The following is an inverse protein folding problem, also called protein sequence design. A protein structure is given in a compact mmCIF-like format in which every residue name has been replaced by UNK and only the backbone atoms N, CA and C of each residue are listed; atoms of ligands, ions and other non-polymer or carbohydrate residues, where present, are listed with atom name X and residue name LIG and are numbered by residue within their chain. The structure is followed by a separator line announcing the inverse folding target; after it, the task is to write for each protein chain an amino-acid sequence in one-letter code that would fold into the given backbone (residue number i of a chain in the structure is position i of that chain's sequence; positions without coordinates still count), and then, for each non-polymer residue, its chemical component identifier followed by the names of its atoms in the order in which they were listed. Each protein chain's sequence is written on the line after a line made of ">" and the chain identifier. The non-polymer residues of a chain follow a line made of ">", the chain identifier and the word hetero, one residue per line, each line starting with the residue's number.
data_IF_520246085978
#
_entry.id   IF_520246085978
#
_cell.length_a   1.000
_cell.length_b   1.000
_cell.length_c   1.000
_cell.angle_alpha   90.00
_cell.angle_beta   90.00
_cell.angle_gamma   90.00
#
_symmetry.space_group_name_H-M   'P 1'
#
loop_
_entity.id
_entity.type
_entity.pdbx_description
1 polymer ?
#
# COMPACT_ATOMS: atom_id res chain seq x y z
N UNK A 1 -12.83 -26.78 -13.68
CA UNK A 1 -12.98 -25.08 -13.85
C UNK A 1 -13.19 -24.63 -12.57
N UNK A 2 -12.38 -24.01 -12.40
CA UNK A 2 -12.55 -23.01 -11.54
C UNK A 2 -13.48 -21.71 -11.40
N UNK A 3 -14.24 -21.25 -11.32
CA UNK A 3 -14.86 -20.32 -10.97
C UNK A 3 -14.36 -18.87 -11.07
N UNK A 4 -14.33 -18.35 -12.06
CA UNK A 4 -13.67 -16.34 -12.35
C UNK A 4 -13.75 -15.87 -10.78
N UNK A 5 -12.60 -16.10 -9.72
CA UNK A 5 -12.74 -15.38 -8.56
C UNK A 5 -13.69 -14.02 -8.76
N UNK A 6 -15.11 -14.13 -8.74
CA UNK A 6 -16.25 -12.86 -8.62
C UNK A 6 -15.81 -11.68 -7.56
N UNK A 7 -14.84 -10.98 -7.88
CA UNK A 7 -15.06 -9.62 -7.12
C UNK A 7 -16.51 -9.52 -6.50
N UNK A 8 -17.44 -9.79 -5.21
CA UNK A 8 -18.27 -9.29 -4.90
C UNK A 8 -18.86 -8.07 -5.49
N UNK A 9 -19.63 -7.68 -6.41
CA UNK A 9 -19.86 -6.07 -6.52
C UNK A 9 -20.13 -5.57 -5.04
N UNK A 10 -19.49 -4.38 -4.73
CA UNK A 10 -19.60 -3.24 -3.80
C UNK A 10 -20.95 -3.19 -3.66
N UNK A 11 -21.45 -3.55 -2.50
CA UNK A 11 -23.17 -3.44 -1.62
C UNK A 11 -23.37 -1.62 -2.53
N UNK A 12 -24.37 -1.63 -2.86
CA UNK A 12 -24.63 -0.48 -3.78
C UNK A 12 -25.32 0.32 -2.99
N UNK A 13 -25.76 0.20 -1.71
CA UNK A 13 -26.06 1.00 -0.44
C UNK A 13 -25.13 1.56 0.78
N UNK A 14 -23.55 1.20 0.81
CA UNK A 14 -23.06 1.66 1.74
C UNK A 14 -21.75 1.56 0.70
N UNK A 15 -21.66 2.17 -0.55
CA UNK A 15 -20.38 2.90 -1.21
C UNK A 15 -21.14 3.78 -2.62
N UNK A 16 -20.13 5.02 -2.15
CA UNK A 16 -20.56 5.88 -3.38
C UNK A 16 -20.49 5.32 -4.44
N UNK A 17 -21.12 5.58 -5.39
CA UNK A 17 -20.63 5.15 -6.50
C UNK A 17 -18.94 5.06 -6.93
N UNK A 18 -18.78 3.89 -7.50
CA UNK A 18 -17.26 3.73 -7.64
C UNK A 18 -16.58 4.58 -9.02
N UNK A 19 -17.78 4.78 -9.61
CA UNK A 19 -17.23 5.22 -10.60
C UNK A 19 -18.94 6.92 -11.08
N UNK A 20 -18.14 7.86 -11.40
CA UNK A 20 -19.78 8.77 -11.88
C UNK A 20 -18.77 8.87 -13.61
N UNK A 21 -19.65 8.95 -14.38
CA UNK A 21 -19.31 9.12 -16.02
C UNK A 21 -19.05 10.81 -15.44
N UNK A 22 -17.72 11.12 -16.34
CA UNK A 22 -17.18 12.25 -16.53
C UNK A 22 -18.03 13.06 -17.46
N UNK A 23 -17.94 12.45 -18.76
CA UNK A 23 -18.60 12.71 -19.71
C UNK A 23 -19.02 11.77 -20.27
N UNK A 24 -19.87 11.13 -21.51
CA UNK A 24 -20.89 10.97 -22.21
C UNK A 24 -20.01 9.63 -22.87
N UNK A 25 -19.05 9.68 -22.74
CA UNK A 25 -17.94 8.63 -23.28
C UNK A 25 -17.55 7.21 -22.63
N UNK A 26 -18.05 7.66 -20.84
CA UNK A 26 -17.88 6.75 -19.82
C UNK A 26 -18.79 5.77 -19.43
N UNK A 27 -20.43 6.44 -20.09
CA UNK A 27 -21.68 5.92 -19.37
C UNK A 27 -21.53 4.32 -19.76
N UNK A 28 -21.41 4.04 -20.76
CA UNK A 28 -21.16 2.30 -21.24
C UNK A 28 -20.32 1.48 -20.06
N UNK A 29 -19.13 2.14 -19.68
CA UNK A 29 -18.31 1.61 -18.38
C UNK A 29 -18.74 1.56 -17.27
N UNK A 30 -19.69 2.69 -17.26
CA UNK A 30 -20.78 2.72 -15.83
C UNK A 30 -22.07 1.98 -15.55
N UNK A 31 -22.34 1.75 -16.81
CA UNK A 31 -23.25 0.56 -16.74
C UNK A 31 -23.38 -0.84 -16.48
N UNK A 32 -22.31 -1.23 -17.29
CA UNK A 32 -21.54 -2.14 -17.08
C UNK A 32 -21.12 -2.81 -15.52
N UNK A 33 -19.99 -1.28 -15.05
CA UNK A 33 -19.51 -2.03 -13.72
C UNK A 33 -21.16 -1.97 -13.31
N UNK A 34 -21.86 -1.02 -12.91
CA UNK A 34 -23.46 -1.23 -12.17
C UNK A 34 -23.70 -2.64 -12.10
N UNK A 35 -23.73 -3.13 -13.43
CA UNK A 35 -24.22 -4.77 -13.78
C UNK A 35 -23.19 -5.74 -12.94
N UNK A 36 -22.10 -5.62 -12.42
CA UNK A 36 -21.34 -6.09 -12.18
C UNK A 36 -20.39 -6.80 -13.62
N UNK A 37 -20.63 -6.11 -14.14
CA UNK A 37 -19.73 -6.85 -15.79
C UNK A 37 -18.79 -6.35 -16.05
N UNK A 38 -18.00 -6.41 -14.61
CA UNK A 38 -15.95 -5.74 -14.55
C UNK A 38 -15.18 -5.97 -15.82
N UNK A 39 -14.97 -7.07 -16.38
CA UNK A 39 -14.37 -7.49 -17.45
C UNK A 39 -15.05 -6.62 -18.56
N UNK A 40 -16.46 -6.70 -18.74
CA UNK A 40 -16.99 -6.03 -20.17
C UNK A 40 -16.67 -4.50 -19.82
N UNK A 41 -16.96 -3.98 -18.74
CA UNK A 41 -16.11 -2.57 -18.29
C UNK A 41 -15.16 -2.20 -18.41
N UNK A 42 -13.94 -3.10 -17.85
CA UNK A 42 -12.67 -2.63 -18.93
C UNK A 42 -11.98 -2.82 -19.98
N UNK A 43 -13.04 -3.59 -20.90
CA UNK A 43 -12.84 -4.23 -22.27
C UNK A 43 -13.46 -2.36 -22.70
N UNK A 44 -14.52 -2.11 -22.05
CA UNK A 44 -14.87 -1.03 -22.90
C UNK A 44 -14.42 0.40 -22.46
N UNK A 45 -13.84 0.53 -21.74
CA UNK A 45 -12.72 1.67 -20.75
C UNK A 45 -11.31 1.64 -21.67
N UNK A 46 -10.88 0.55 -22.21
CA UNK A 46 -9.76 0.15 -22.95
C UNK A 46 -10.10 0.88 -24.18
N UNK A 47 -11.27 0.55 -24.98
CA UNK A 47 -11.59 1.09 -26.24
C UNK A 47 -11.30 2.08 -26.46
N UNK A 48 -11.87 3.32 -25.72
CA UNK A 48 -12.36 4.55 -25.09
C UNK A 48 -11.29 5.56 -25.12
N UNK A 49 -9.74 4.46 -24.39
CA UNK A 49 -8.58 5.44 -23.68
C UNK A 49 -7.63 5.06 -25.31
N UNK A 50 -7.42 6.95 -25.17
CA UNK A 50 -6.42 7.70 -25.86
C UNK A 50 -5.00 7.21 -25.35
N UNK A 51 -3.98 6.33 -26.12
CA UNK A 51 -2.77 6.60 -25.19
C UNK A 51 -2.09 7.28 -25.49
N UNK A 52 -2.20 8.81 -26.57
CA UNK A 52 -1.46 9.60 -26.51
C UNK A 52 -2.03 11.33 -25.44
N UNK A 53 -2.88 10.70 -24.86
CA UNK A 53 -3.73 11.80 -24.09
C UNK A 53 -3.73 10.89 -22.52
N UNK A 54 -2.85 11.60 -21.90
CA UNK A 54 -2.55 11.18 -20.09
C UNK A 54 -3.93 11.54 -19.72
N UNK A 55 -4.89 10.34 -19.10
CA UNK A 55 -6.24 10.59 -18.01
C UNK A 55 -6.16 11.68 -17.35
N UNK A 56 -7.21 12.74 -17.22
CA UNK A 56 -7.20 13.21 -16.10
C UNK A 56 -7.64 12.52 -14.38
N UNK A 57 -7.21 12.93 -13.30
CA UNK A 57 -7.04 12.22 -11.90
C UNK A 57 -8.44 11.43 -11.62
N UNK A 58 -9.07 11.86 -11.97
CA UNK A 58 -10.55 11.18 -11.64
C UNK A 58 -10.62 9.82 -12.58
N UNK A 59 -10.35 10.03 -13.65
CA UNK A 59 -10.38 9.04 -14.79
C UNK A 59 -9.00 7.45 -14.20
N UNK A 60 -8.26 8.07 -14.03
CA UNK A 60 -7.00 7.51 -13.33
C UNK A 60 -7.11 6.48 -11.90
N UNK A 61 -7.86 7.09 -11.08
CA UNK A 61 -9.15 6.45 -10.33
C UNK A 61 -9.94 5.56 -10.29
N UNK A 62 -10.43 5.77 -11.20
CA UNK A 62 -11.70 4.82 -11.63
C UNK A 62 -10.77 3.72 -12.76
N UNK A 63 -9.58 4.00 -13.55
CA UNK A 63 -9.06 2.89 -14.25
C UNK A 63 -8.45 2.07 -13.42
N UNK A 64 -8.11 2.87 -12.45
CA UNK A 64 -7.19 1.68 -10.94
C UNK A 64 -7.76 0.83 -10.08
N UNK A 65 -9.54 1.47 -10.19
CA UNK A 65 -10.12 0.28 -9.98
C UNK A 65 -10.91 -0.25 -10.67
N UNK A 66 -10.99 -0.35 -11.75
CA UNK A 66 -11.28 -1.33 -12.66
C UNK A 66 -9.82 -2.73 -12.56
N UNK A 67 -8.98 -2.17 -12.86
CA UNK A 67 -7.58 -3.26 -12.88
C UNK A 67 -8.26 -3.83 -11.80
N UNK A 68 -7.96 -3.12 -10.53
CA UNK A 68 -8.19 -3.83 -9.13
C UNK A 68 -9.41 -5.06 -9.34
N UNK A 69 -10.46 -4.72 -9.77
CA UNK A 69 -11.82 -5.30 -10.31
C UNK A 69 -11.48 -6.60 -11.36
N UNK A 70 -10.49 -6.60 -12.13
CA UNK A 70 -10.23 -7.64 -12.93
C UNK A 70 -9.09 -8.58 -12.69
N UNK A 71 -8.01 -8.41 -11.01
CA UNK A 71 -7.44 -9.44 -10.92
C UNK A 71 -5.92 -8.74 -11.61
N UNK A 72 -6.03 -7.34 -12.03
CA UNK A 72 -5.09 -6.72 -12.31
C UNK A 72 -4.18 -5.82 -10.83
N UNK A 73 -4.14 -6.14 -10.07
CA UNK A 73 -3.82 -5.86 -8.57
C UNK A 73 -2.40 -4.76 -8.38
N UNK A 74 -1.36 -5.50 -9.18
CA UNK A 74 -0.19 -4.86 -9.49
C UNK A 74 -0.07 -3.58 -10.01
N UNK A 75 -0.30 -3.21 -11.17
CA UNK A 75 -0.69 -1.88 -11.71
C UNK A 75 -1.89 -1.24 -11.38
N UNK A 76 -2.90 -1.81 -10.92
CA UNK A 76 -3.99 -1.16 -9.77
C UNK A 76 -3.70 -0.54 -8.81
N UNK A 77 -2.66 -0.93 -7.90
CA UNK A 77 -2.09 -0.51 -6.99
C UNK A 77 -1.30 0.58 -7.08
N UNK A 78 -0.50 0.09 -8.36
CA UNK A 78 0.47 0.78 -8.66
C UNK A 78 0.01 2.20 -8.66
N UNK A 79 -0.72 2.17 -9.77
CA UNK A 79 -1.11 3.55 -10.70
C UNK A 79 -2.35 4.65 -9.72
N UNK A 80 -2.58 3.76 -8.46
CA UNK A 80 -3.38 4.20 -7.40
C UNK A 80 -2.24 4.67 -6.20
N UNK A 81 -1.53 4.41 -5.94
CA UNK A 81 -0.30 5.24 -4.98
C UNK A 81 0.02 6.24 -5.78
N UNK A 82 0.73 6.27 -6.85
CA UNK A 82 0.95 7.27 -7.83
C UNK A 82 0.09 8.35 -8.06
N UNK A 83 -1.36 8.13 -7.99
CA UNK A 83 -1.93 8.94 -7.76
C UNK A 83 -2.11 9.95 -6.70
N UNK A 84 -1.80 9.46 -5.41
CA UNK A 84 -2.23 10.01 -4.25
C UNK A 84 -1.22 10.83 -3.86
N UNK A 85 0.29 10.79 -4.70
CA UNK A 85 1.00 11.33 -4.51
C UNK A 85 0.92 12.70 -5.45
N UNK A 86 0.35 12.67 -6.45
CA UNK A 86 0.27 13.83 -7.50
C UNK A 86 -1.46 14.23 -7.79
N UNK A 87 -2.06 13.89 -7.51
CA UNK A 87 -3.23 14.71 -7.05
C UNK A 87 -3.53 16.06 -6.51
N UNK A 88 -3.60 17.39 -6.79
CA UNK A 88 -3.61 18.38 -6.06
C UNK A 88 -4.96 18.65 -5.98
N UNK A 89 -5.49 18.92 -4.64
CA UNK A 89 -6.62 19.59 -4.55
C UNK A 89 -7.97 18.21 -4.76
N UNK A 90 -7.44 17.38 -4.43
CA UNK A 90 -8.75 16.32 -4.40
C UNK A 90 -9.63 16.39 -3.35
N UNK A 91 -11.23 16.44 -3.90
CA UNK A 91 -12.42 16.89 -2.73
C UNK A 91 -12.21 15.72 -1.80
N UNK A 92 -13.03 16.09 -0.16
CA UNK A 92 -13.23 14.47 0.89
C UNK A 92 -13.50 13.73 0.01
N UNK A 93 -14.12 13.28 -0.77
CA UNK A 93 -15.07 12.38 -1.26
C UNK A 93 -14.28 11.63 -2.30
N UNK A 94 -13.24 12.23 -3.34
CA UNK A 94 -12.16 11.75 -3.75
C UNK A 94 -10.97 11.24 -3.01
N UNK A 95 -10.90 11.84 -1.86
CA UNK A 95 -9.77 11.36 -1.05
C UNK A 95 -10.15 10.17 -0.44
N UNK A 96 -11.88 9.91 0.00
CA UNK A 96 -12.24 8.99 0.60
C UNK A 96 -12.00 7.81 -0.79
N UNK A 97 -12.65 8.16 -1.58
CA UNK A 97 -12.48 6.43 -2.70
C UNK A 97 -10.98 6.38 -2.86
N UNK A 98 -9.75 7.14 -2.83
CA UNK A 98 -8.90 7.15 -3.30
C UNK A 98 -8.03 6.35 -2.38
N UNK A 99 -8.17 6.75 -1.22
CA UNK A 99 -7.84 5.85 0.05
C UNK A 99 -8.35 4.18 0.02
N UNK A 100 -9.48 4.19 0.19
CA UNK A 100 -10.47 2.79 0.27
C UNK A 100 -9.79 2.02 -0.77
N UNK A 101 -9.24 2.38 -1.89
CA UNK A 101 -9.18 1.84 -3.33
C UNK A 101 -7.45 1.59 -3.20
N UNK A 102 -6.56 2.28 -2.33
CA UNK A 102 -5.25 1.52 -2.23
C UNK A 102 -5.45 0.56 -0.89
N UNK A 103 -6.35 0.47 -0.23
CA UNK A 103 -6.45 -0.35 0.93
C UNK A 103 -7.77 -1.41 0.46
N UNK A 104 -7.63 -2.20 -0.75
CA UNK A 104 -8.94 -3.28 -1.25
C UNK A 104 -8.66 -4.26 -0.19
N UNK A 105 -10.36 -4.60 0.05
CA UNK A 105 -10.64 -5.82 1.03
C UNK A 105 -10.49 -7.14 -0.05
N UNK A 106 -9.47 -7.47 -0.80
CA UNK A 106 -9.45 -8.47 -2.01
C UNK A 106 -9.28 -9.54 -1.03
N UNK A 107 -10.04 -10.76 -1.48
CA UNK A 107 -9.59 -12.35 -0.63
C UNK A 107 -10.13 -12.49 0.57
N UNK A 108 -11.34 -11.63 0.91
CA UNK A 108 -11.90 -11.08 2.28
C UNK A 108 -12.15 -12.29 3.19
N UNK A 109 -12.69 -13.31 2.60
CA UNK A 109 -13.07 -14.76 3.41
C UNK A 109 -11.87 -15.60 3.52
N UNK A 110 -11.01 -16.02 2.69
CA UNK A 110 -10.06 -16.72 2.81
C UNK A 110 -9.16 -16.25 3.62
N UNK A 111 -8.63 -14.53 3.89
CA UNK A 111 -8.08 -13.96 5.09
C UNK A 111 -8.79 -13.81 6.25
N UNK A 112 -9.61 -14.03 6.14
CA UNK A 112 -10.42 -13.79 7.60
C UNK A 112 -10.42 -15.22 8.15
N UNK A 113 -10.66 -16.48 7.25
CA UNK A 113 -10.81 -17.43 7.55
C UNK A 113 -9.65 -18.06 8.50
N UNK A 114 -8.17 -17.57 6.99
CA UNK A 114 -6.62 -17.70 7.69
C UNK A 114 -6.47 -17.27 9.26
N UNK A 115 -7.20 -16.16 9.39
CA UNK A 115 -6.69 -15.09 10.47
C UNK A 115 -6.89 -16.04 11.64
N UNK A 116 -8.56 -15.97 11.71
CA UNK A 116 -9.33 -17.07 12.62
C UNK A 116 -8.38 -18.60 13.25
N UNK A 117 -8.20 -19.08 12.18
CA UNK A 117 -7.74 -20.49 12.33
C UNK A 117 -6.22 -20.47 12.80
N UNK A 118 -5.60 -19.36 12.63
CA UNK A 118 -4.22 -19.10 13.12
C UNK A 118 -4.15 -18.30 14.27
N UNK A 119 -5.38 -17.58 15.03
CA UNK A 119 -5.15 -16.72 16.26
C UNK A 119 -4.41 -15.25 15.54
N UNK A 120 -4.26 -14.67 14.75
CA UNK A 120 -3.50 -13.55 14.19
C UNK A 120 -4.65 -12.38 13.82
N UNK A 121 -3.76 -11.37 13.86
CA UNK A 121 -5.34 -10.46 13.12
C UNK A 121 -5.16 -9.90 11.29
N UNK A 122 -6.65 -9.96 10.79
CA UNK A 122 -6.69 -10.02 9.28
C UNK A 122 -5.90 -8.84 8.74
N UNK A 123 -6.23 -7.85 9.94
CA UNK A 123 -5.45 -6.15 8.52
C UNK A 123 -4.06 -6.60 8.67
N UNK A 124 -3.25 -7.07 9.77
CA UNK A 124 -2.03 -7.54 9.69
C UNK A 124 -1.55 -8.33 8.47
N UNK A 125 -2.08 -9.23 8.76
CA UNK A 125 -2.42 -10.64 7.25
C UNK A 125 -2.73 -9.75 5.93
N UNK A 126 -3.51 -9.28 6.03
CA UNK A 126 -3.79 -8.25 4.26
C UNK A 126 -2.73 -7.73 4.33
N UNK A 127 -2.06 -6.79 5.61
CA UNK A 127 -0.96 -5.58 5.39
C UNK A 127 -0.05 -6.40 4.59
N UNK A 128 0.72 -7.58 5.18
CA UNK A 128 1.88 -8.44 4.67
C UNK A 128 1.46 -8.68 3.22
N UNK A 129 0.39 -9.31 2.82
CA UNK A 129 -0.29 -9.90 1.49
C UNK A 129 0.21 -8.44 0.89
N UNK A 130 -0.26 -7.31 1.01
CA UNK A 130 -0.21 -6.05 -0.15
C UNK A 130 1.13 -5.91 -0.16
N UNK A 131 1.86 -5.80 0.73
CA UNK A 131 3.14 -5.77 0.60
C UNK A 131 4.40 -6.51 -0.02
N UNK A 132 3.98 -7.89 0.06
CA UNK A 132 4.33 -8.72 -0.41
C UNK A 132 4.44 -9.18 -1.91
N UNK A 133 3.21 -8.96 -2.42
CA UNK A 133 2.90 -9.34 -3.78
C UNK A 133 1.58 -8.44 -4.46
N UNK A 134 1.24 -7.24 -3.54
CA UNK A 134 0.31 -6.42 -3.95
C UNK A 134 -1.31 -7.69 -4.49
N UNK A 135 -1.24 -8.55 -3.54
CA UNK A 135 -2.24 -9.75 -3.90
C UNK A 135 -2.54 -10.06 -5.20
N UNK A 136 -1.67 -10.50 -5.83
CA UNK A 136 -1.08 -11.27 -7.06
C UNK A 136 -0.94 -12.97 -6.28
N UNK A 137 -1.74 -13.77 -6.68
CA UNK A 137 -1.62 -14.73 -6.55
C UNK A 137 -0.44 -15.93 -7.38
N UNK A 138 -0.46 -15.72 -8.37
CA UNK A 138 0.72 -16.19 -9.58
C UNK A 138 1.99 -15.69 -9.40
N UNK A 139 2.48 -15.00 -8.20
CA UNK A 139 3.63 -14.49 -8.72
C UNK A 139 5.05 -15.34 -8.11
N UNK A 140 5.55 -15.33 -8.48
CA UNK A 140 6.94 -16.22 -7.77
C UNK A 140 8.06 -14.89 -8.22
N UNK A 141 8.82 -15.08 -6.93
CA UNK A 141 10.20 -14.01 -6.96
C UNK A 141 11.38 -15.02 -7.01
N UNK A 142 12.07 -14.05 -7.75
CA UNK A 142 13.73 -14.49 -8.24
C UNK A 142 14.27 -15.36 -7.28
N UNK A 143 14.17 -15.23 -5.87
CA UNK A 143 14.59 -15.95 -4.67
C UNK A 143 13.30 -17.64 -4.62
N UNK A 144 12.26 -17.47 -5.54
CA UNK A 144 11.29 -18.44 -5.32
C UNK A 144 10.47 -18.77 -4.44
N UNK A 145 10.06 -17.42 -3.48
CA UNK A 145 8.75 -17.18 -3.12
C UNK A 145 7.68 -16.85 -3.97
N UNK A 146 6.43 -17.49 -2.89
CA UNK A 146 4.82 -18.08 -4.03
C UNK A 146 4.29 -17.42 -2.91
N UNK A 147 3.33 -17.34 -4.08
CA UNK A 147 1.88 -16.49 -4.04
C UNK A 147 1.33 -15.36 -3.67
N UNK A 148 0.34 -15.14 -3.27
CA UNK A 148 0.01 -14.03 -2.26
C UNK A 148 0.51 -13.28 -0.90
N UNK A 149 0.92 -14.16 -0.13
CA UNK A 149 1.87 -13.87 1.05
C UNK A 149 3.37 -14.37 0.86
N UNK A 150 3.79 -14.50 -0.52
CA UNK A 150 5.11 -14.84 -1.07
C UNK A 150 6.44 -16.00 -0.12
N UNK A 151 6.00 -17.21 0.39
CA UNK A 151 6.16 -17.95 1.17
C UNK A 151 7.59 -18.72 0.54
N UNK A 152 8.47 -19.01 0.81
CA UNK A 152 9.46 -19.90 0.41
C UNK A 152 8.81 -20.87 0.26
N UNK A 153 9.31 -22.09 -0.24
CA UNK A 153 8.50 -23.52 -0.37
C UNK A 153 8.97 -24.45 1.16
N UNK A 154 10.46 -24.12 1.28
CA UNK A 154 11.04 -24.79 2.93
C UNK A 154 10.03 -24.14 4.04
N UNK A 155 9.60 -23.20 4.18
CA UNK A 155 8.96 -22.44 5.23
C UNK A 155 7.55 -22.76 5.17
N UNK A 156 6.70 -23.06 3.94
CA UNK A 156 5.57 -23.82 3.29
C UNK A 156 5.20 -25.16 4.00
N UNK A 157 6.35 -25.36 3.51
CA UNK A 157 6.23 -27.31 3.91
C UNK A 157 6.42 -27.33 5.51
N UNK A 158 7.23 -26.50 5.91
CA UNK A 158 7.73 -26.46 7.42
C UNK A 158 6.18 -26.38 8.48
N UNK A 159 5.50 -25.04 7.77
CA UNK A 159 3.73 -24.64 8.19
C UNK A 159 2.60 -26.21 8.19
N UNK A 160 3.15 -26.71 6.90
CA UNK A 160 1.81 -27.36 6.62
C UNK A 160 2.02 -28.68 7.24
N UNK A 161 3.33 -29.17 8.14
CA UNK A 161 3.86 -30.57 8.37
C UNK A 161 3.70 -31.51 6.96
N UNK A 162 3.83 -31.16 5.98
CA UNK A 162 3.72 -31.77 4.69
C UNK A 162 4.14 -31.16 3.40
N UNK A 163 4.92 -32.10 2.74
CA UNK A 163 5.59 -31.41 1.14
C UNK A 163 3.77 -30.59 0.39
N UNK A 164 5.02 -29.20 0.22
CA UNK A 164 3.63 -28.25 -0.80
C UNK A 164 4.41 -28.38 -1.86
N UNK A 165 3.37 -27.97 -2.92
CA UNK A 165 4.02 -27.94 -4.30
C UNK A 165 3.93 -25.93 -4.65
N UNK A 166 4.29 -26.03 -5.65
CA UNK A 166 4.21 -24.31 -5.75
C UNK A 166 2.80 -24.28 -6.87
N UNK A 167 1.98 -25.19 -7.09
CA UNK A 167 0.99 -24.72 -7.50
C UNK A 167 0.01 -24.43 -6.33
N UNK A 168 0.44 -25.71 -5.40
CA UNK A 168 -0.40 -25.15 -3.71
C UNK A 168 -0.41 -23.54 -3.53
N UNK A 169 0.82 -23.14 -3.63
CA UNK A 169 1.01 -22.09 -3.00
C UNK A 169 0.60 -21.13 -3.93
N UNK A 170 -0.02 -21.45 -5.13
CA UNK A 170 -0.60 -20.41 -5.84
C UNK A 170 -2.13 -20.22 -5.99
N UNK A 171 -2.28 -21.06 -4.94
CA UNK A 171 -3.95 -20.84 -4.38
C UNK A 171 -3.53 -19.76 -3.32
N UNK A 172 -4.72 -18.94 -3.45
CA UNK A 172 -4.90 -17.69 -2.32
C UNK A 172 -4.98 -18.28 -0.91
N UNK A 173 -6.02 -19.34 -0.71
CA UNK A 173 -6.86 -20.07 0.60
C UNK A 173 -5.38 -20.65 1.28
N UNK A 174 -4.80 -21.76 0.14
CA UNK A 174 -3.42 -22.76 0.79
C UNK A 174 -2.52 -21.41 1.42
N UNK A 175 -2.22 -20.47 0.58
CA UNK A 175 -1.05 -19.69 0.77
C UNK A 175 -1.66 -18.53 1.95
N UNK A 176 -2.86 -17.97 2.16
CA UNK A 176 -3.15 -17.23 3.66
C UNK A 176 -2.90 -18.40 4.66
N UNK A 177 -3.12 -19.53 4.84
CA UNK A 177 -3.62 -20.58 5.29
C UNK A 177 -1.95 -20.32 6.13
N UNK A 178 -1.30 -21.05 5.45
CA UNK A 178 0.32 -21.00 5.40
C UNK A 178 1.52 -20.23 6.14
N UNK A 179 0.95 -18.90 5.60
CA UNK A 179 1.25 -16.92 5.55
C UNK A 179 0.66 -17.00 7.19
N UNK A 180 -0.31 -17.18 7.63
CA UNK A 180 -1.07 -16.91 8.69
C UNK A 180 -0.58 -17.73 10.01
N UNK A 181 -0.15 -18.91 9.90
CA UNK A 181 0.39 -19.93 10.53
C UNK A 181 2.09 -19.35 11.23
N UNK A 182 2.29 -19.43 9.64
CA UNK A 182 4.33 -18.73 9.98
C UNK A 182 4.27 -17.40 10.14
N UNK A 183 3.00 -16.62 10.38
CA UNK A 183 2.87 -15.04 11.38
C UNK A 183 2.89 -15.87 12.37
N UNK A 184 2.11 -16.43 13.21
CA UNK A 184 1.60 -16.58 14.42
C UNK A 184 2.78 -17.45 15.02
N UNK A 185 3.48 -18.16 14.12
CA UNK A 185 4.64 -18.76 14.87
C UNK A 185 5.71 -17.59 15.08
N UNK A 186 5.76 -16.59 14.21
CA UNK A 186 7.03 -15.39 14.36
C UNK A 186 6.19 -14.85 16.01
N UNK A 187 5.13 -14.38 15.65
CA UNK A 187 4.35 -13.55 16.84
C UNK A 187 4.92 -14.14 18.29
N UNK A 188 4.41 -15.83 18.27
CA UNK A 188 4.88 -16.55 19.33
C UNK A 188 6.15 -16.51 19.88
N UNK A 189 7.49 -16.51 19.05
CA UNK A 189 8.77 -16.33 19.01
C UNK A 189 9.10 -15.22 19.72
N UNK A 190 8.18 -14.25 19.27
CA UNK A 190 8.34 -12.69 19.35
C UNK A 190 7.30 -11.97 21.06
N UNK A 191 6.79 -12.94 21.44
CA UNK A 191 5.87 -12.56 22.61
C UNK A 191 4.83 -11.52 22.12
N UNK A 192 4.37 -11.35 20.93
CA UNK A 192 3.72 -11.09 20.22
C UNK A 192 3.85 -9.47 19.78
N UNK A 193 4.97 -9.10 20.29
CA UNK A 193 5.97 -8.13 19.12
C UNK A 193 5.13 -8.20 17.58
N UNK A 194 4.74 -7.21 17.27
CA UNK A 194 4.31 -7.12 15.98
C UNK A 194 5.63 -6.38 14.95
N UNK A 195 6.54 -5.51 15.66
CA UNK A 195 7.41 -4.70 15.00
C UNK A 195 8.53 -6.13 14.50
N UNK A 196 9.19 -6.73 15.46
CA UNK A 196 10.11 -7.94 15.05
C UNK A 196 9.11 -9.23 14.78
N UNK A 197 8.37 -9.40 14.42
CA UNK A 197 7.59 -10.80 13.85
C UNK A 197 7.45 -10.22 12.08
N UNK A 198 7.24 -8.44 11.91
CA UNK A 198 7.13 -7.80 10.55
C UNK A 198 8.43 -8.14 9.86
N UNK A 199 9.66 -7.60 10.98
CA UNK A 199 10.58 -7.58 10.46
C UNK A 199 11.64 -9.18 10.23
N UNK A 200 11.18 -9.95 10.84
CA UNK A 200 11.41 -12.21 10.84
C UNK A 200 10.82 -12.34 9.27
N UNK A 201 9.48 -12.01 9.40
CA UNK A 201 8.86 -12.15 7.92
C UNK A 201 9.88 -12.06 6.65
N UNK A 202 10.19 -10.92 6.67
CA UNK A 202 11.06 -10.59 5.81
C UNK A 202 12.68 -11.27 5.67
N UNK A 203 13.14 -10.77 6.54
CA UNK A 203 14.69 -11.48 7.25
C UNK A 203 14.82 -12.39 7.77
N UNK A 204 13.73 -13.44 8.10
CA UNK A 204 14.09 -14.26 8.86
C UNK A 204 14.24 -14.48 10.39
N UNK A 205 13.75 -15.23 11.21
CA UNK A 205 13.98 -15.01 12.76
C UNK A 205 15.52 -15.14 13.01
N UNK A 206 16.14 -16.33 12.91
CA UNK A 206 17.59 -15.72 12.91
C UNK A 206 17.95 -14.49 13.39
N UNK A 207 18.22 -14.06 11.88
CA UNK A 207 18.88 -12.57 11.26
C UNK A 207 18.35 -11.10 12.54
N UNK A 208 16.38 -11.78 12.54
CA UNK A 208 16.41 -10.79 14.11
C UNK A 208 16.90 -11.04 14.93
N UNK A 209 16.98 -12.12 15.56
CA UNK A 209 17.86 -12.76 16.99
C UNK A 209 19.08 -11.82 17.06
N UNK A 210 20.04 -11.74 15.67
CA UNK A 210 21.13 -11.91 15.98
C UNK A 210 21.77 -10.01 16.02
N UNK A 211 20.29 -9.06 16.07
CA UNK A 211 19.98 -7.79 16.09
C UNK A 211 20.80 -7.10 17.33
N UNK A 212 21.06 -5.98 17.89
CA UNK A 212 20.74 -5.53 18.98
C UNK A 212 19.45 -5.55 19.28
N UNK A 213 18.96 -5.98 20.12
CA UNK A 213 17.51 -5.82 20.99
C UNK A 213 17.09 -4.55 21.62
N UNK A 214 15.97 -4.15 21.28
CA UNK A 214 15.75 -2.92 22.12
C UNK A 214 15.54 -3.34 23.92
N UNK A 215 15.90 -2.47 24.53
CA UNK A 215 15.98 -2.41 25.97
C UNK A 215 14.80 -1.79 26.11
N UNK A 216 14.56 -1.90 27.89
CA UNK A 216 12.93 -1.29 28.48
C UNK A 216 12.89 0.57 27.92
N UNK A 217 13.95 0.78 27.82
CA UNK A 217 13.89 2.68 27.45
C UNK A 217 13.92 2.45 25.83
N UNK A 218 14.08 2.10 24.97
CA UNK A 218 13.96 2.07 23.77
C UNK A 218 12.30 2.42 23.08
N UNK A 219 12.14 2.92 22.22
CA UNK A 219 11.03 2.96 21.57
C UNK A 219 10.82 2.17 20.31
N UNK A 220 9.72 1.29 20.14
CA UNK A 220 9.54 0.54 19.09
C UNK A 220 10.18 1.45 17.99
N UNK A 221 9.61 2.28 17.65
CA UNK A 221 9.81 3.18 16.03
C UNK A 221 11.54 3.57 15.93
N UNK A 222 12.33 4.02 17.51
CA UNK A 222 13.26 3.80 17.36
C UNK A 222 14.31 2.42 16.74
N UNK A 223 13.74 1.38 17.26
CA UNK A 223 14.27 -0.06 16.87
C UNK A 223 13.69 -0.52 15.82
N UNK A 224 12.57 0.81 14.78
CA UNK A 224 12.61 0.00 13.43
C UNK A 224 13.44 0.62 12.37
N UNK A 225 14.07 1.70 13.30
CA UNK A 225 15.22 2.63 12.36
C UNK A 225 16.36 2.33 12.17
N UNK A 226 16.52 1.60 13.37
CA UNK A 226 17.95 0.89 13.38
C UNK A 226 18.41 -0.27 13.44
N UNK A 227 16.99 -0.88 12.45
CA UNK A 227 16.89 -2.59 11.72
C UNK A 227 18.31 -2.01 10.54
N UNK A 228 19.47 -3.12 10.57
CA UNK A 228 20.45 -3.16 10.09
C UNK A 228 20.49 -2.70 8.65
N UNK A 229 19.42 -3.78 7.93
CA UNK A 229 19.46 -4.56 6.80
C UNK A 229 17.81 -3.49 6.29
N UNK A 230 18.58 -2.26 5.28
CA UNK A 230 17.60 -1.50 4.60
C UNK A 230 16.52 -1.74 3.89
N UNK A 231 16.95 -3.00 3.29
CA UNK A 231 15.46 -3.93 2.56
C UNK A 231 14.41 -4.18 4.26
N UNK A 232 15.04 -4.35 4.71
CA UNK A 232 13.92 -5.19 5.92
C UNK A 232 13.17 -3.60 6.80
N UNK A 233 14.04 -2.84 6.66
CA UNK A 233 13.75 -1.77 7.98
C UNK A 233 12.76 -1.04 6.92
N UNK A 234 12.84 -0.90 5.50
CA UNK A 234 11.67 -0.39 4.48
C UNK A 234 10.50 -1.37 4.17
N UNK A 235 10.56 -2.49 4.51
CA UNK A 235 9.64 -3.44 4.72
C UNK A 235 8.26 -3.29 5.77
N UNK A 236 9.27 -3.04 6.90
CA UNK A 236 8.21 -3.08 8.22
C UNK A 236 7.76 -2.02 8.04
N UNK A 237 8.23 -0.80 7.84
CA UNK A 237 7.80 0.65 7.69
C UNK A 237 6.51 0.10 6.45
N UNK A 238 6.54 0.20 5.89
CA UNK A 238 5.88 -0.28 4.46
C UNK A 238 4.31 -0.91 5.28
N UNK A 239 4.74 -1.89 5.79
CA UNK A 239 3.97 -3.28 6.49
C UNK A 239 2.62 -2.31 7.82
N UNK A 240 3.32 -1.79 8.33
CA UNK A 240 3.29 -0.94 9.52
C UNK A 240 1.86 0.39 8.48
N UNK A 241 2.73 0.92 7.44
CA UNK A 241 1.80 1.91 7.02
C UNK A 241 0.96 1.01 6.21
N UNK A 242 0.41 0.06 5.83
CA UNK A 242 -0.31 -0.44 5.47
C UNK A 242 -1.45 -1.14 6.12
N UNK A 243 -0.92 -1.40 7.49
CA UNK A 243 -1.74 -2.04 8.60
C UNK A 243 -2.55 -0.75 9.19
N UNK A 244 -2.06 0.65 9.35
CA UNK A 244 -2.79 1.83 9.71
C UNK A 244 -3.64 2.10 8.44
N UNK A 245 -3.69 2.02 7.84
CA UNK A 245 -4.39 2.25 5.85
C UNK A 245 -5.26 1.16 6.67
N UNK A 246 -5.47 0.16 6.88
CA UNK A 246 -6.74 -1.27 6.48
C UNK A 246 -6.77 -1.10 7.91
N UNK A 247 -6.37 -0.22 9.22
CA UNK A 247 -7.46 0.04 10.39
C UNK A 247 -7.93 1.11 9.89
N UNK A 248 -7.63 2.38 9.61
CA UNK A 248 -8.17 3.92 8.93
C UNK A 248 -9.37 3.18 7.89
N UNK A 249 -9.36 2.24 7.58
CA UNK A 249 -10.32 2.11 5.84
C UNK A 249 -11.41 2.72 6.05
N UNK A 250 -12.42 2.74 7.03
CA UNK A 250 -13.69 3.86 7.37
C UNK A 250 -13.64 4.99 7.98
N UNK A 251 -12.71 5.80 7.86
CA UNK A 251 -12.89 6.97 7.76
C UNK A 251 -13.09 7.69 6.60
N UNK A 252 -14.26 8.74 6.52
CA UNK A 252 -14.57 9.34 5.76
C UNK A 252 -13.71 10.81 5.96
N UNK A 253 -12.91 11.02 5.14
CA UNK A 253 -12.36 12.65 5.10
C UNK A 253 -13.21 13.94 5.19
N UNK A 254 -14.52 13.20 4.80
CA UNK A 254 -16.06 14.35 4.77
C UNK A 254 -16.38 14.15 6.21
N UNK A 255 -16.19 15.64 7.09
CA UNK A 255 -17.07 15.74 8.28
C UNK A 255 -18.17 16.21 7.70
N UNK A 256 -19.12 15.48 8.16
CA UNK A 256 -20.46 16.21 8.11
C UNK A 256 -20.92 16.73 8.82
N UNK A 257 -20.27 17.68 10.13
CA UNK A 257 -20.17 19.04 10.50
C UNK A 257 -19.68 19.79 10.12
N UNK A 258 -20.23 20.61 9.09
CA UNK A 258 -19.69 21.91 8.78
C UNK A 258 -19.74 23.03 10.14
N UNK A 259 -18.74 22.54 10.70
CA UNK A 259 -18.06 23.53 12.17
C UNK A 259 -16.59 23.99 12.05
N UNK A 260 -16.68 25.51 11.43
CA UNK A 260 -15.70 25.58 10.85
C UNK A 260 -14.25 25.83 12.31
N UNK A 261 -13.36 24.99 11.75
CA UNK A 261 -12.40 25.42 12.42
C UNK A 261 -11.37 26.17 11.57
N UNK A 262 -11.57 27.28 11.57
CA UNK A 262 -10.43 28.54 10.75
C UNK A 262 -9.19 28.21 11.57
N UNK A 263 -8.47 28.09 10.46
CA UNK A 263 -7.22 27.88 10.74
C UNK A 263 -6.84 29.65 10.72
N UNK A 264 -6.72 30.29 12.33
CA UNK A 264 -5.71 31.40 12.96
C UNK A 264 -4.57 31.16 12.53
N UNK A 265 -4.06 32.07 11.16
CA UNK A 265 -2.73 31.97 10.52
C UNK A 265 -2.76 33.21 11.74
N UNK A 266 -1.30 33.01 12.40
CA UNK A 266 -0.55 33.38 13.54
C UNK A 266 0.78 34.27 12.49
N UNK A 267 -0.21 35.29 12.23
CA UNK A 267 0.55 36.35 11.70
C UNK A 267 0.08 38.08 11.14
N UNK A 268 -0.50 38.51 12.16
CA UNK A 268 -0.71 40.20 11.72
C UNK A 268 -1.37 40.92 13.01
N UNK A 269 0.10 41.13 13.84
CA UNK A 269 0.24 41.95 14.38
C UNK A 269 1.61 42.62 13.94
N UNK A 270 1.73 43.95 13.82
CA UNK A 270 2.70 44.64 13.11
C UNK A 270 2.33 46.19 13.01
N UNK A 271 1.53 46.83 14.28
CA UNK A 271 2.01 48.08 14.28
C UNK A 271 2.98 48.81 14.73
N UNK A 272 3.57 49.63 13.58
CA UNK A 272 4.03 50.87 14.07
C UNK A 272 5.44 51.41 14.61
N UNK A 273 6.38 51.18 14.65
CA UNK A 273 7.54 52.05 15.49
C UNK A 273 8.41 52.71 13.87
N UNK A 274 8.49 53.62 14.08
CA UNK A 274 9.09 54.28 13.08
C UNK A 274 10.79 54.82 12.81
N UNK A 275 11.51 54.85 12.36
CA UNK A 275 12.67 55.67 12.56
C UNK A 275 14.18 55.21 12.38
N UNK A 276 15.33 55.48 11.30
CA UNK A 276 16.24 55.83 10.86
C UNK A 276 17.20 54.93 11.17
N UNK A 277 18.40 54.41 10.84
CA UNK A 277 19.47 55.29 10.27
C UNK A 277 20.19 54.02 9.36
N UNK A 278 20.60 54.46 8.04
CA UNK A 278 22.01 54.77 7.08
C UNK A 278 23.11 53.81 7.17
N UNK A 279 23.23 53.40 6.49
CA UNK A 279 24.82 53.28 5.63
C UNK A 279 26.01 52.60 6.26
N UNK A 280 26.18 51.55 5.20
CA UNK A 280 27.04 51.33 4.15
C UNK A 280 27.78 50.03 3.83
N UNK A 281 27.88 49.98 2.55
CA UNK A 281 29.02 49.90 1.32
C UNK A 281 29.94 48.55 1.51
N UNK A 282 29.67 47.61 0.09
CA UNK A 282 30.21 47.01 0.00
C UNK A 282 31.75 46.88 -0.32
N UNK A 283 32.76 46.22 -0.86
CA UNK A 283 32.29 44.70 -1.71
C UNK A 283 33.58 43.91 -1.56
N UNK A 284 33.74 42.40 -2.31
CA UNK A 284 34.80 41.90 -2.89
C UNK A 284 34.17 40.45 -2.66
N UNK A 285 34.27 39.59 -3.63
CA UNK A 285 35.34 39.32 -4.69
C UNK A 285 35.66 37.94 -4.47
N UNK A 286 35.36 36.89 -5.24
CA UNK A 286 36.41 36.06 -5.18
C UNK A 286 35.44 34.16 -5.62
N UNK A 287 36.07 33.99 -7.01
CA UNK A 287 35.99 33.29 -7.88
C UNK A 287 36.05 32.00 -7.30
N UNK A 288 35.85 30.72 -7.38
CA UNK A 288 36.71 29.54 -7.96
C UNK A 288 35.83 28.31 -8.14
N UNK A 289 35.22 28.23 -8.70
CA UNK A 289 35.66 26.61 -9.38
C UNK A 289 36.46 25.72 -8.98
N UNK A 290 35.42 24.24 -8.80
CA UNK A 290 35.87 23.01 -9.66
C UNK A 290 34.98 22.54 -9.73
N UNK A 291 34.69 21.51 -11.01
CA UNK A 291 34.02 20.65 -11.74
C UNK A 291 34.67 19.67 -10.69
N UNK A 292 33.43 18.41 -10.12
CA UNK A 292 34.17 17.03 -10.62
C UNK A 292 33.28 15.76 -10.71
N UNK A 293 32.92 15.37 -12.32
CA UNK A 293 32.34 14.21 -12.57
C UNK A 293 32.54 13.00 -12.09
N UNK A 294 31.51 12.31 -11.51
CA UNK A 294 31.45 11.15 -11.31
C UNK A 294 30.19 10.25 -11.73
N UNK A 295 30.49 9.29 -12.79
CA UNK A 295 30.13 8.63 -13.76
C UNK A 295 29.35 7.20 -12.68
N UNK A 296 28.53 6.48 -12.96
CA UNK A 296 27.58 5.38 -12.38
C UNK A 296 28.34 4.44 -13.00
N UNK A 297 28.71 3.59 -11.79
CA UNK A 297 29.48 2.30 -11.63
C UNK A 297 28.07 0.66 -11.92
N UNK A 298 28.34 0.60 -12.56
CA UNK A 298 27.44 -1.02 -13.06
C UNK A 298 27.90 -1.90 -11.65
N UNK A 299 26.28 -2.90 -11.53
CA UNK A 299 26.23 -4.01 -11.23
C UNK A 299 27.12 -5.02 -10.72
N UNK A 300 26.55 -5.31 -9.48
CA UNK A 300 26.91 -7.09 -9.66
C UNK A 300 26.17 -8.02 -7.61
N UNK A 301 25.57 -8.78 -8.09
CA UNK A 301 25.31 -9.64 -6.66
C UNK A 301 24.14 -10.06 -7.00
#
# INVERSE_FOLDING_TARGET
>A
MAEPLALRSPDPQQEPPAWQPLNSHHRLVNELWRLGQVHAAWEAWQAQADPAVPPPPEERLAEGRLRLAVGDTWMGLDQLWWLSLRWRNPSCHQRTLLHRSQFPRLFEAEIQTAAEQAGVQANLLRAIAKQESRFAPGVVSPAGAVGVMQLMPSTATEMADAPTSTLMLKDPADNFELGARYLNHLLEQWESDPFRSIASYNAGPGAVASWAQPTDQDDDALWVERIPYPETRFYTKKVLDNLLGYLGGNQSFCNETGAGMGQKRAGDDASDHDQTHQKQADPGGGQNTDADEIEPGQQHG
#
